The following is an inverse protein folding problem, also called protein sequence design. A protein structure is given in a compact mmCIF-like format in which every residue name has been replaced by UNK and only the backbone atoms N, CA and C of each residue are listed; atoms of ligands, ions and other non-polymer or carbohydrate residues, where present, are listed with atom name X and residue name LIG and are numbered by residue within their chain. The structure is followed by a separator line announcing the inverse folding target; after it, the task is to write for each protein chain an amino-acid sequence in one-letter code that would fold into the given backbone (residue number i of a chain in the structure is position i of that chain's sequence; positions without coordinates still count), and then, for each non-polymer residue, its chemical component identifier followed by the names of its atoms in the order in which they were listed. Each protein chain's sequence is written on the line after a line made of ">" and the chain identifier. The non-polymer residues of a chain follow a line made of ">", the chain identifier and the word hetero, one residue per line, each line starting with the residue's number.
data_IF_174563039805
#
_entry.id   IF_174563039805
#
_cell.length_a   1.000
_cell.length_b   1.000
_cell.length_c   1.000
_cell.angle_alpha   90.00
_cell.angle_beta   90.00
_cell.angle_gamma   90.00
#
_symmetry.space_group_name_H-M   'P 1'
#
loop_
_entity.id
_entity.type
_entity.pdbx_description
1 polymer ?
#
# COMPACT_ATOMS: atom_id res chain seq x y z
N UNK A 1 -8.77 11.72 -18.40
CA UNK A 1 -9.50 12.03 -17.07
C UNK A 1 -8.63 11.86 -16.14
N UNK A 2 -8.78 12.14 -14.69
CA UNK A 2 -7.64 11.66 -13.17
C UNK A 2 -9.03 11.46 -12.10
N UNK A 3 -8.54 10.37 -11.79
CA UNK A 3 -8.94 10.09 -10.13
C UNK A 3 -8.38 10.34 -9.16
N UNK A 4 -8.74 10.47 -8.40
CA UNK A 4 -7.85 10.60 -7.02
C UNK A 4 -8.81 9.53 -5.58
N UNK A 5 -7.75 8.90 -5.09
CA UNK A 5 -8.78 8.87 -4.02
C UNK A 5 -8.50 9.07 -2.62
N UNK A 6 -10.19 9.15 -1.71
CA UNK A 6 -10.35 9.96 -0.79
C UNK A 6 -10.20 8.27 0.35
N UNK A 7 -10.03 8.96 1.27
CA UNK A 7 -10.60 8.01 2.71
C UNK A 7 -11.62 9.02 3.09
N UNK A 8 -12.14 8.48 3.85
CA UNK A 8 -13.33 9.42 5.05
C UNK A 8 -12.60 10.49 5.85
N UNK A 9 -11.60 10.33 6.42
CA UNK A 9 -10.95 11.23 7.38
C UNK A 9 -9.92 11.88 6.97
N UNK A 10 -10.63 12.15 5.18
CA UNK A 10 -9.52 13.01 4.42
C UNK A 10 -10.13 14.53 4.58
N UNK A 11 -9.69 15.65 4.74
CA UNK A 11 -10.45 16.78 3.55
C UNK A 11 -8.93 17.68 3.16
N UNK A 12 -9.50 17.61 1.43
CA UNK A 12 -8.99 18.26 0.23
C UNK A 12 -8.60 19.35 0.71
N UNK A 13 -6.96 20.38 0.48
CA UNK A 13 -6.75 21.32 0.16
C UNK A 13 -7.63 22.33 -0.80
N UNK A 14 -7.87 23.84 -0.31
CA UNK A 14 -8.21 24.12 -1.06
C UNK A 14 -7.95 24.20 -2.43
N UNK A 15 -7.82 24.41 -3.74
CA UNK A 15 -7.29 24.25 -4.98
C UNK A 15 -6.83 22.90 -5.10
N UNK A 16 -7.28 21.77 -4.89
CA UNK A 16 -6.64 20.47 -5.00
C UNK A 16 -6.44 20.39 -6.18
N UNK A 17 -7.50 20.44 -7.44
CA UNK A 17 -7.62 20.20 -8.18
C UNK A 17 -6.22 20.48 -9.53
N UNK A 18 -6.02 21.78 -9.15
CA UNK A 18 -5.63 22.94 -10.01
C UNK A 18 -3.69 22.28 -9.09
N UNK A 19 -3.24 21.82 -7.86
CA UNK A 19 -2.40 20.87 -7.87
C UNK A 19 -2.36 19.67 -8.34
N UNK A 20 -3.36 19.10 -8.49
CA UNK A 20 -3.14 17.80 -9.39
C UNK A 20 -3.16 17.78 -10.79
N UNK A 21 -3.67 18.66 -11.43
CA UNK A 21 -3.24 18.98 -12.87
C UNK A 21 -1.67 19.64 -12.89
N UNK A 22 -1.35 20.30 -11.97
CA UNK A 22 -0.32 21.15 -12.09
C UNK A 22 0.62 19.79 -11.68
N UNK A 23 0.49 19.03 -10.95
CA UNK A 23 2.10 17.29 -10.64
C UNK A 23 1.71 16.69 -12.27
N UNK A 24 0.64 16.37 -12.43
CA UNK A 24 0.60 15.75 -13.70
C UNK A 24 1.26 16.22 -15.28
N UNK A 25 1.17 17.35 -15.36
CA UNK A 25 1.60 18.62 -16.55
C UNK A 25 3.19 18.07 -16.24
N UNK A 26 3.36 18.20 -14.61
CA UNK A 26 5.12 17.98 -14.77
C UNK A 26 5.20 16.43 -14.48
N UNK A 27 4.94 15.27 -14.71
CA UNK A 27 4.62 14.47 -15.04
C UNK A 27 4.12 14.10 -15.79
N UNK A 28 3.89 14.48 -17.03
CA UNK A 28 3.29 13.92 -18.77
C UNK A 28 3.23 12.44 -19.03
N UNK A 29 4.23 11.83 -18.23
CA UNK A 29 4.54 10.40 -18.62
C UNK A 29 3.86 9.78 -17.52
N UNK A 30 3.77 10.52 -16.58
CA UNK A 30 2.80 9.47 -15.27
C UNK A 30 1.63 9.16 -15.25
N UNK A 31 1.18 7.77 -14.95
CA UNK A 31 0.22 6.90 -14.69
C UNK A 31 -0.53 7.28 -13.38
N UNK A 32 0.46 6.77 -12.53
CA UNK A 32 -0.01 7.23 -11.08
C UNK A 32 1.36 8.39 -10.41
N UNK A 33 0.19 9.14 -9.92
CA UNK A 33 1.04 10.13 -9.08
C UNK A 33 0.42 9.82 -7.25
N UNK A 34 1.43 9.58 -6.45
CA UNK A 34 1.59 9.95 -5.08
C UNK A 34 2.21 11.06 -4.20
N UNK A 35 1.24 11.47 -3.86
CA UNK A 35 1.24 13.35 -3.04
C UNK A 35 1.57 12.99 -1.41
N UNK A 36 1.37 13.64 -0.63
CA UNK A 36 1.42 14.09 0.52
C UNK A 36 0.65 14.74 1.34
N UNK A 37 0.08 13.65 2.36
CA UNK A 37 -0.61 14.22 3.37
C UNK A 37 -0.25 15.12 4.46
N UNK A 38 -0.81 16.47 4.94
CA UNK A 38 -0.36 17.04 6.10
C UNK A 38 -0.99 16.24 7.21
N UNK A 39 -0.35 16.13 8.11
CA UNK A 39 -0.22 15.23 9.24
C UNK A 39 0.10 16.07 10.36
N UNK A 40 -0.78 15.98 12.03
CA UNK A 40 -0.25 16.83 12.87
C UNK A 40 0.20 16.32 13.76
N UNK A 41 0.49 15.04 13.62
CA UNK A 41 1.82 13.92 13.76
C UNK A 41 2.17 13.04 12.64
N UNK A 42 3.51 13.42 12.21
CA UNK A 42 4.46 12.92 10.82
C UNK A 42 4.25 11.85 11.29
N UNK A 43 3.44 10.32 10.70
CA UNK A 43 3.77 8.97 10.51
C UNK A 43 4.06 8.64 9.28
N UNK A 44 3.89 9.34 8.34
CA UNK A 44 4.08 8.64 6.70
C UNK A 44 5.26 9.48 6.40
N UNK A 45 6.15 8.53 5.32
CA UNK A 45 6.70 8.99 4.46
C UNK A 45 6.48 10.48 3.78
N UNK A 46 7.16 11.47 3.85
CA UNK A 46 7.23 12.92 3.32
C UNK A 46 8.07 12.69 2.21
N UNK A 47 7.63 13.21 1.14
CA UNK A 47 8.26 13.31 -0.45
C UNK A 47 8.62 14.62 -0.62
N UNK A 48 10.06 15.05 -0.75
CA UNK A 48 10.26 16.78 -0.63
C UNK A 48 11.01 16.48 -2.37
N UNK A 49 10.68 15.79 -2.71
CA UNK A 49 11.25 16.01 -4.08
C UNK A 49 10.28 14.86 -5.32
N UNK A 50 9.82 15.32 -6.35
CA UNK A 50 9.67 14.46 -7.73
C UNK A 50 10.57 13.46 -7.55
N UNK A 51 10.43 12.20 -7.56
CA UNK A 51 10.75 10.54 -7.70
C UNK A 51 10.24 9.68 -8.76
N UNK A 52 10.98 9.14 -9.15
CA UNK A 52 10.23 7.76 -9.76
C UNK A 52 10.19 6.72 -9.05
N UNK A 53 8.92 6.00 -8.83
CA UNK A 53 8.84 4.72 -7.65
C UNK A 53 9.05 3.75 -9.06
N UNK A 54 9.76 2.66 -7.85
CA UNK A 54 9.85 1.22 -8.54
C UNK A 54 9.64 0.55 -7.77
N UNK A 55 10.32 -0.85 -7.83
CA UNK A 55 10.09 -2.16 -7.16
C UNK A 55 10.74 -2.42 -5.97
N UNK A 56 11.45 -1.28 -5.55
CA UNK A 56 12.55 -1.44 -4.31
C UNK A 56 11.91 -0.70 -3.55
N UNK A 57 10.39 0.80 -3.62
CA UNK A 57 10.55 1.44 -2.49
C UNK A 57 8.82 2.05 -2.91
N UNK A 58 8.00 1.19 -3.51
CA UNK A 58 6.57 1.06 -3.84
C UNK A 58 5.77 0.93 -2.10
N UNK A 59 6.46 0.00 -1.61
CA UNK A 59 5.14 -0.64 -0.57
C UNK A 59 5.03 0.54 0.87
N UNK A 60 5.80 2.02 1.03
CA UNK A 60 5.61 2.46 1.84
C UNK A 60 4.46 3.65 1.26
N UNK A 61 3.64 3.30 0.71
CA UNK A 61 2.81 4.58 0.24
C UNK A 61 1.36 3.48 0.52
N UNK A 62 0.38 4.84 0.47
CA UNK A 62 -1.28 4.01 0.58
C UNK A 62 -1.93 4.67 -0.31
N UNK A 63 -3.31 4.12 -1.16
CA UNK A 63 -4.25 4.71 -1.58
C UNK A 63 -4.58 5.91 -1.17
N UNK A 64 -4.90 6.26 -0.26
CA UNK A 64 -5.40 8.16 -0.17
C UNK A 64 -4.42 9.04 -0.41
N UNK A 65 -2.98 8.30 -1.06
CA UNK A 65 -2.23 9.77 -1.43
C UNK A 65 -2.06 9.57 -2.97
N UNK A 66 -2.64 8.74 -3.42
CA UNK A 66 -2.85 8.61 -4.69
C UNK A 66 -4.01 9.13 -5.86
N UNK A 67 -3.16 10.03 -6.97
CA UNK A 67 -4.17 9.57 -8.06
C UNK A 67 -3.49 9.20 -9.23
N UNK A 68 -4.62 8.88 -10.05
CA UNK A 68 -4.26 8.18 -11.58
C UNK A 68 -4.92 8.77 -12.53
N UNK A 69 -4.00 8.43 -14.23
CA UNK A 69 -5.01 8.75 -14.95
C UNK A 69 -6.02 6.99 -15.37
N UNK A 70 -7.02 7.93 -15.26
CA UNK A 70 -8.23 6.57 -15.14
C UNK A 70 -8.03 6.01 -16.66
N UNK A 71 -7.72 5.93 -17.88
CA UNK A 71 -7.44 5.32 -18.78
C UNK A 71 -6.45 4.55 -19.15
N UNK A 72 -5.14 5.09 -18.44
CA UNK A 72 -3.94 4.04 -18.36
C UNK A 72 -4.48 2.73 -16.99
N UNK A 73 -5.28 2.52 -16.12
CA UNK A 73 -5.51 1.97 -15.16
C UNK A 73 -6.68 0.42 -15.99
N UNK A 74 -7.83 1.80 -17.10
CA UNK A 74 -8.33 0.59 -17.85
C UNK A 74 -7.86 -0.51 -18.63
N UNK A 75 -6.59 0.29 -19.37
CA UNK A 75 -6.10 -0.41 -20.46
C UNK A 75 -5.00 -1.45 -19.75
N UNK A 76 -4.62 -1.02 -18.71
CA UNK A 76 -3.73 -2.34 -18.22
C UNK A 76 -4.90 -3.21 -17.37
N UNK A 77 -6.01 -2.91 -17.37
CA UNK A 77 -7.05 -3.97 -16.86
C UNK A 77 -6.61 -4.38 -15.00
N UNK A 78 -5.75 -3.65 -14.42
CA UNK A 78 -5.35 -3.39 -13.19
C UNK A 78 -6.74 -2.62 -12.47
N UNK A 79 -7.14 -3.80 -11.51
CA UNK A 79 -7.65 -3.46 -10.00
C UNK A 79 -7.82 -3.21 -8.52
N UNK A 80 -7.90 -2.95 -7.61
CA UNK A 80 -7.48 -3.33 -5.99
C UNK A 80 -8.15 -4.69 -6.66
N UNK A 81 -7.56 -5.05 -5.23
CA UNK A 81 -7.64 -6.77 -5.04
C UNK A 81 -8.98 -6.71 -3.98
N UNK A 82 -9.79 -7.67 -4.44
CA UNK A 82 -11.17 -7.79 -3.32
C UNK A 82 -10.69 -9.02 -2.16
N UNK A 83 -9.39 -9.26 -2.30
CA UNK A 83 -9.41 -10.62 -1.04
C UNK A 83 -8.62 -9.90 -0.41
N UNK A 84 -7.73 -8.51 -0.47
CA UNK A 84 -7.01 -7.86 0.75
C UNK A 84 -8.24 -6.06 0.67
N UNK A 85 -7.59 -6.42 2.10
CA UNK A 85 -7.82 -4.79 2.51
C UNK A 85 -8.79 -4.66 3.59
N UNK A 86 -9.70 -4.08 3.84
CA UNK A 86 -10.44 -3.56 5.12
C UNK A 86 -12.10 -4.53 4.52
N UNK A 87 -12.43 -5.45 5.60
CA UNK A 87 -13.39 -6.11 5.67
C UNK A 87 -13.69 -7.38 4.54
N UNK A 88 -12.14 -7.68 4.12
CA UNK A 88 -12.24 -8.68 2.99
C UNK A 88 -11.41 -10.06 4.13
N UNK A 89 -10.92 -10.96 3.32
CA UNK A 89 -10.40 -12.58 3.88
C UNK A 89 -8.92 -12.10 4.67
N UNK A 90 -8.10 -11.21 3.63
CA UNK A 90 -6.89 -10.49 4.28
C UNK A 90 -6.89 -9.24 4.49
N UNK A 91 -6.68 -8.68 5.72
CA UNK A 91 -6.79 -7.07 6.56
C UNK A 91 -6.16 -6.15 5.93
N UNK A 92 -5.20 -6.10 5.16
CA UNK A 92 -4.95 -5.21 4.57
C UNK A 92 -3.99 -5.82 3.74
N UNK A 93 -3.36 -4.90 2.50
CA UNK A 93 -2.70 -4.86 1.69
C UNK A 93 -2.87 -4.73 -0.04
N UNK A 94 -4.18 -4.32 0.31
CA UNK A 94 -4.60 -4.19 -1.43
C UNK A 94 -3.89 -3.08 -2.39
N UNK A 95 -3.58 -1.63 -0.98
CA UNK A 95 -2.56 -0.66 -2.08
C UNK A 95 -1.46 -1.14 -2.30
N UNK A 96 -0.91 -2.02 -1.76
CA UNK A 96 0.57 -2.48 -1.82
C UNK A 96 0.29 -3.34 -3.21
N UNK A 97 -0.46 -4.10 -3.45
CA UNK A 97 -0.61 -4.72 -4.24
C UNK A 97 -1.43 -4.13 -5.47
N UNK A 98 -1.85 -2.90 -5.52
CA UNK A 98 -2.29 -2.22 -6.73
C UNK A 98 -1.16 -1.76 -7.27
N UNK A 99 -0.21 -0.64 -6.17
CA UNK A 99 0.81 -0.42 -6.94
C UNK A 99 1.88 -1.08 -7.28
N UNK A 100 2.08 -2.34 -6.71
CA UNK A 100 3.08 -3.78 -7.74
C UNK A 100 2.12 -3.72 -8.95
N UNK A 101 1.07 -4.35 -9.12
CA UNK A 101 0.45 -4.57 -10.03
C UNK A 101 0.88 -3.58 -11.64
N UNK A 102 0.46 -2.35 -10.63
CA UNK A 102 0.68 -0.65 -11.94
C UNK A 102 2.52 -1.15 -12.35
N UNK A 103 3.35 -1.29 -11.89
CA UNK A 103 4.44 -1.74 -11.97
C UNK A 103 4.76 -3.00 -12.49
N UNK A 104 4.43 -4.11 -12.69
CA UNK A 104 4.30 -5.23 -13.01
C UNK A 104 3.99 -5.21 -14.78
N UNK A 105 2.82 -4.08 -14.92
CA UNK A 105 2.16 -3.88 -15.99
C UNK A 105 3.13 -2.47 -16.94
N UNK A 106 4.11 -2.18 -16.19
CA UNK A 106 5.30 -1.11 -16.68
C UNK A 106 4.39 0.32 -16.49
N UNK A 107 3.23 0.57 -15.94
CA UNK A 107 3.16 1.63 -15.75
C UNK A 107 4.12 3.15 -14.86
N UNK A 108 4.14 4.00 -15.15
CA UNK A 108 4.76 5.20 -14.31
C UNK A 108 4.18 5.64 -13.34
N UNK A 109 5.31 5.19 -11.77
CA UNK A 109 4.64 5.86 -10.60
C UNK A 109 5.51 7.28 -10.65
N UNK A 110 5.18 8.09 -9.98
CA UNK A 110 6.02 9.51 -9.20
C UNK A 110 5.63 9.52 -8.20
N UNK A 111 6.42 9.73 -7.35
CA UNK A 111 6.40 10.51 -5.87
C UNK A 111 6.36 12.02 -5.99
N UNK A 112 5.83 13.14 -5.43
CA UNK A 112 5.94 14.45 -5.75
C UNK A 112 5.50 15.18 -4.56
N UNK A 113 6.52 16.27 -4.48
CA UNK A 113 6.40 17.20 -3.22
C UNK A 113 5.10 17.97 -2.37
N UNK A 114 4.02 18.05 -3.95
CA UNK A 114 2.81 18.49 -3.18
C UNK A 114 2.00 17.85 -2.41
N UNK A 115 1.24 18.44 -1.57
CA UNK A 115 0.09 17.78 -0.28
C UNK A 115 -0.74 17.63 -1.01
N UNK A 116 -1.82 17.09 -0.91
CA UNK A 116 -3.24 17.09 -1.52
C UNK A 116 -4.42 17.13 -0.32
N UNK A 117 -4.22 16.81 0.70
CA UNK A 117 -5.24 16.93 1.86
C UNK A 117 -4.80 16.69 3.28
N UNK A 118 -5.57 17.41 3.74
CA UNK A 118 -4.97 16.92 5.53
C UNK A 118 -5.90 15.42 5.84
N UNK A 119 -5.04 14.80 6.95
CA UNK A 119 -6.12 14.19 7.61
C UNK A 119 -6.16 13.95 8.83
N UNK A 120 -7.39 13.72 9.70
CA UNK A 120 -8.05 13.62 10.61
C UNK A 120 -7.23 12.41 11.45
N UNK A 121 -6.47 13.07 12.14
CA UNK A 121 -5.42 11.47 13.12
C UNK A 121 -6.11 11.08 14.74
N UNK A 122 -7.57 12.05 14.93
CA UNK A 122 -8.41 11.11 15.77
C UNK A 122 -9.04 10.38 15.63
N UNK A 123 -9.33 9.95 14.33
CA UNK A 123 -10.23 9.12 14.38
C UNK A 123 -9.03 7.56 14.89
N UNK A 124 -10.12 6.55 15.45
CA UNK A 124 -9.20 5.59 15.50
C UNK A 124 -9.21 4.41 14.26
N UNK A 125 -7.66 4.26 14.31
CA UNK A 125 -7.21 3.34 13.11
C UNK A 125 -8.00 1.48 12.98
N UNK A 126 -8.92 1.19 12.63
CA UNK A 126 -10.06 0.40 12.41
C UNK A 126 -9.15 -0.95 11.32
N UNK A 127 -7.56 -0.56 11.08
CA UNK A 127 -7.28 -1.07 10.42
C UNK A 127 -5.64 -2.12 10.74
N UNK A 128 -5.67 -1.75 12.12
CA UNK A 128 -4.56 -2.46 13.27
C UNK A 128 -4.96 -2.66 14.52
N UNK A 129 -5.61 -4.04 15.07
CA UNK A 129 -5.82 -4.56 15.91
C UNK A 129 -4.48 -5.13 17.07
N UNK A 130 -2.89 -4.62 16.64
CA UNK A 130 -1.68 -4.74 17.16
C UNK A 130 -1.18 -6.07 16.71
N UNK A 131 -0.34 -6.34 17.14
CA UNK A 131 0.69 -7.67 16.54
C UNK A 131 0.04 -9.04 16.57
N UNK A 132 -0.84 -9.29 16.94
CA UNK A 132 -1.64 -10.96 16.85
C UNK A 132 -1.40 -11.72 15.62
N UNK A 133 -1.76 -13.19 16.10
CA UNK A 133 -1.73 -14.29 14.70
C UNK A 133 -2.51 -13.83 13.51
N UNK A 134 -3.87 -13.68 13.19
CA UNK A 134 -4.62 -12.95 12.20
C UNK A 134 -3.39 -11.61 11.72
N UNK A 135 -2.54 -10.64 12.14
CA UNK A 135 -2.14 -10.07 11.27
C UNK A 135 -0.46 -10.49 10.66
N UNK A 136 0.02 -11.52 11.21
CA UNK A 136 1.18 -12.23 10.47
C UNK A 136 0.64 -13.12 9.80
N UNK A 137 -0.37 -13.96 9.76
CA UNK A 137 -1.31 -14.60 9.15
C UNK A 137 -1.07 -13.73 7.93
N UNK A 138 -2.30 -12.70 7.69
CA UNK A 138 -2.27 -11.72 6.53
C UNK A 138 -0.98 -10.89 5.95
N UNK A 139 -0.04 -10.83 6.47
CA UNK A 139 1.07 -10.33 5.85
C UNK A 139 1.96 -11.52 5.18
N UNK A 140 1.85 -12.89 5.65
CA UNK A 140 2.25 -13.68 4.91
C UNK A 140 1.79 -14.45 3.61
N UNK A 141 0.22 -14.24 3.77
CA UNK A 141 -0.71 -13.98 2.27
C UNK A 141 -0.02 -13.21 1.35
N UNK A 142 -0.05 -11.89 2.08
CA UNK A 142 0.12 -10.68 1.42
C UNK A 142 1.83 -10.72 0.69
N UNK A 143 2.61 -11.52 1.63
CA UNK A 143 4.24 -12.04 0.50
C UNK A 143 4.02 -13.06 -0.04
N UNK A 144 3.07 -13.63 -0.17
CA UNK A 144 3.06 -15.00 -1.09
C UNK A 144 2.32 -14.40 -2.20
N UNK A 145 1.59 -13.62 -2.32
CA UNK A 145 0.52 -12.74 -3.34
C UNK A 145 1.79 -11.87 -3.93
N UNK A 146 2.94 -11.20 -3.25
CA UNK A 146 3.76 -9.99 -3.92
C UNK A 146 5.03 -10.83 -4.42
N UNK A 147 5.47 -11.88 -3.90
CA UNK A 147 6.66 -12.26 -4.52
C UNK A 147 7.05 -14.15 -4.34
N UNK A 148 5.59 -14.30 -4.99
CA UNK A 148 5.62 -15.79 -5.30
C UNK A 148 6.61 -16.71 -5.16
N UNK A 149 7.53 -16.29 -5.47
CA UNK A 149 9.11 -17.48 -5.45
C UNK A 149 9.83 -16.98 -4.11
N UNK A 150 10.00 -15.70 -3.54
CA UNK A 150 10.45 -15.64 -2.38
C UNK A 150 9.84 -15.24 -1.39
N UNK A 151 8.31 -15.18 -0.90
CA UNK A 151 7.57 -14.99 0.29
C UNK A 151 8.46 -15.27 1.64
N UNK A 152 8.90 -16.50 1.76
CA UNK A 152 9.44 -16.84 2.92
C UNK A 152 10.70 -16.09 3.30
N UNK A 153 11.72 -15.51 2.29
CA UNK A 153 12.36 -14.49 2.65
C UNK A 153 12.00 -13.18 3.29
N UNK A 154 11.07 -12.83 2.61
CA UNK A 154 10.49 -11.10 2.54
C UNK A 154 9.71 -11.71 4.40
N UNK A 155 8.81 -12.91 4.27
CA UNK A 155 8.56 -13.35 6.06
C UNK A 155 9.88 -13.05 6.47
N UNK A 156 10.92 -13.67 6.92
CA UNK A 156 11.73 -14.13 7.82
C UNK A 156 12.28 -12.33 7.80
N UNK A 157 12.39 -11.50 6.42
CA UNK A 157 12.89 -9.85 6.43
C UNK A 157 12.42 -8.94 7.38
N UNK A 158 10.72 -9.12 7.53
CA UNK A 158 9.85 -8.70 7.96
C UNK A 158 10.21 -8.72 9.32
N UNK A 159 10.15 -9.88 10.14
CA UNK A 159 10.27 -10.14 11.37
C UNK A 159 11.46 -10.05 12.00
N UNK A 160 12.87 -9.99 11.36
CA UNK A 160 13.99 -9.62 12.18
C UNK A 160 13.92 -7.93 11.96
N UNK A 161 13.52 -6.79 10.93
CA UNK A 161 12.93 -5.57 10.51
C UNK A 161 12.17 -4.64 11.68
N UNK A 162 11.24 -5.93 12.13
CA UNK A 162 10.09 -5.01 12.90
C UNK A 162 10.60 -5.83 14.24
N UNK A 163 11.37 -6.60 14.60
CA UNK A 163 11.34 -7.28 15.85
C UNK A 163 10.61 -6.29 17.22
N UNK A 164 11.69 -5.03 17.19
CA UNK A 164 11.24 -4.36 18.29
C UNK A 164 9.54 -3.62 18.46
N UNK A 165 9.01 -4.16 16.93
CA UNK A 165 7.61 -3.58 17.58
C UNK A 165 6.56 -4.67 18.12
N UNK A 166 7.02 -6.07 17.43
CA UNK A 166 6.15 -7.22 18.37
C UNK A 166 6.71 -8.53 19.54
N UNK A 167 8.00 -7.87 19.71
CA UNK A 167 8.66 -9.15 20.50
C UNK A 167 8.14 -9.10 21.88
N UNK A 168 7.36 -8.10 22.68
CA UNK A 168 6.67 -8.34 23.45
C UNK A 168 4.70 -8.71 23.69
N UNK A 169 4.19 -9.10 22.38
CA UNK A 169 3.30 -9.37 22.12
C UNK A 169 3.34 -10.96 21.30
N UNK A 170 4.65 -11.20 20.34
CA UNK A 170 4.44 -12.38 20.30
C UNK A 170 6.06 -13.04 19.93
N UNK A 171 5.88 -14.18 19.73
CA UNK A 171 7.52 -14.91 19.79
C UNK A 171 7.92 -14.90 18.30
N UNK A 172 9.22 -14.92 17.86
CA UNK A 172 9.71 -14.72 16.32
C UNK A 172 9.13 -16.16 15.74
N UNK A 173 9.79 -17.33 16.12
CA UNK A 173 9.15 -18.50 15.93
C UNK A 173 7.50 -18.49 15.44
N UNK A 174 6.86 -18.20 16.58
CA UNK A 174 5.13 -18.37 16.61
C UNK A 174 4.62 -17.39 15.56
N UNK A 175 5.77 -15.97 15.63
CA UNK A 175 5.23 -14.89 14.37
C UNK A 175 5.42 -15.98 12.84
N UNK A 176 6.95 -16.32 12.61
CA UNK A 176 6.49 -17.23 11.51
C UNK A 176 6.30 -18.14 11.07
N UNK A 177 5.66 -18.86 11.78
CA UNK A 177 4.28 -20.16 11.59
C UNK A 177 3.11 -19.38 11.16
N UNK A 178 2.82 -18.43 11.71
CA UNK A 178 1.52 -17.80 11.47
C UNK A 178 1.91 -17.12 10.18
N UNK A 179 2.67 -16.73 10.06
CA UNK A 179 3.24 -16.04 8.27
C UNK A 179 2.97 -17.56 7.10
N UNK A 180 3.90 -18.63 7.78
CA UNK A 180 3.90 -19.46 6.54
C UNK A 180 2.19 -19.84 6.64
N UNK A 181 1.70 -20.33 7.55
CA UNK A 181 0.70 -20.90 7.31
C UNK A 181 -0.26 -19.72 6.46
N UNK A 182 -0.44 -18.59 6.23
CA UNK A 182 -1.28 -17.53 6.03
C UNK A 182 -0.59 -17.87 4.27
N UNK A 183 0.64 -17.83 4.20
CA UNK A 183 1.28 -17.83 2.92
C UNK A 183 1.10 -19.27 2.07
N UNK A 184 0.82 -20.15 2.59
CA UNK A 184 0.11 -21.65 2.22
C UNK A 184 -1.56 -21.63 1.66
N UNK A 185 -2.32 -21.26 2.78
CA UNK A 185 -3.20 -21.13 2.51
C UNK A 185 -3.74 -20.24 0.98
N UNK A 186 -3.41 -19.18 1.31
CA UNK A 186 -3.14 -17.95 -0.20
C UNK A 186 -2.89 -18.88 -1.11
N UNK A 187 -2.41 -19.64 -1.45
CA UNK A 187 -1.65 -20.37 -2.30
C UNK A 187 -2.70 -21.37 -2.95
N UNK A 188 -2.67 -22.32 -2.00
CA UNK A 188 -3.43 -23.27 -2.33
C UNK A 188 -5.28 -22.15 -2.68
N UNK A 189 -5.41 -21.46 -2.01
CA UNK A 189 -6.71 -21.15 -2.82
C UNK A 189 -6.72 -20.39 -4.20
N UNK A 190 -5.47 -19.88 -4.76
CA UNK A 190 -5.12 -19.56 -5.77
C UNK A 190 -4.83 -19.96 -7.00
N UNK A 191 -4.26 -22.06 -6.62
CA UNK A 191 -4.16 -22.87 -7.37
C UNK A 191 -5.42 -23.72 -7.78
N UNK A 192 -6.63 -23.40 -6.85
CA UNK A 192 -8.21 -24.25 -6.80
C UNK A 192 -9.17 -22.70 -8.19
N UNK A 193 -8.82 -21.55 -8.22
CA UNK A 193 -9.12 -20.77 -9.14
C UNK A 193 -9.20 -20.88 -10.54
#
# INVERSE_FOLDING_TARGET
>A
DICVFADDDMTFLDGYPEIVQKAFAECYDGDVLIFNLIEKYPRRYVNREKKRIHKYNYAKYGAARMAIRRQSIIDSGISFSTEFGGGSGYGAGEDTIFLKDCLDRGLKIYAVPYALAEIDQQAVSTWFSGYNEKYFFDRGALYARLYPRFWELFCVRFLLRHRKKYKDSMGFWTALKSMRIGAKEYRTEGENR
#
